data_IF_310829060324
#
_entry.id   IF_310829060324
#
_cell.length_a   1.000
_cell.length_b   1.000
_cell.length_c   1.000
_cell.angle_alpha   90.00
_cell.angle_beta   90.00
_cell.angle_gamma   90.00
#
_symmetry.space_group_name_H-M   'P 1'
#
loop_
_entity.id
_entity.type
_entity.pdbx_description
1 polymer ?
#
# COMPACT_ATOMS: atom_id res chain seq x y z
N UNK A 1 1.59 -53.92 35.52
CA UNK A 1 2.77 -53.19 34.94
C UNK A 1 2.04 -51.95 33.93
N UNK A 2 2.22 -51.16 34.74
CA UNK A 2 1.82 -49.88 34.26
C UNK A 2 2.54 -49.04 33.07
N UNK A 3 2.16 -48.84 31.95
CA UNK A 3 2.67 -48.32 30.82
C UNK A 3 2.82 -46.63 31.14
N UNK A 4 4.29 -46.27 31.52
CA UNK A 4 4.36 -44.89 31.43
C UNK A 4 4.16 -43.87 30.47
N UNK A 5 3.65 -43.81 29.86
CA UNK A 5 3.13 -42.66 28.57
C UNK A 5 4.01 -41.27 28.73
N UNK A 6 4.64 -41.62 27.27
CA UNK A 6 5.66 -40.64 27.46
C UNK A 6 5.22 -39.10 27.22
N UNK A 7 6.08 -38.26 27.69
CA UNK A 7 5.74 -36.82 27.84
C UNK A 7 5.68 -36.38 26.44
N UNK A 8 4.56 -35.28 25.90
CA UNK A 8 4.25 -35.04 24.55
C UNK A 8 5.61 -33.89 24.63
N UNK A 9 6.74 -34.08 23.84
CA UNK A 9 7.16 -32.35 23.89
C UNK A 9 5.87 -31.27 23.50
N UNK A 10 6.31 -30.50 24.48
CA UNK A 10 5.94 -28.89 23.98
C UNK A 10 6.57 -28.57 22.43
N UNK A 11 6.30 -28.48 21.49
CA UNK A 11 6.91 -27.28 20.43
C UNK A 11 7.12 -26.26 20.87
N UNK A 12 8.00 -25.81 21.08
CA UNK A 12 8.24 -24.43 21.60
C UNK A 12 8.34 -23.54 20.52
N UNK A 13 7.74 -23.17 19.34
CA UNK A 13 7.62 -22.66 18.57
C UNK A 13 6.53 -22.01 18.08
N UNK A 14 6.73 -20.75 17.06
CA UNK A 14 5.92 -19.92 16.96
C UNK A 14 4.60 -20.74 15.99
N UNK A 15 3.58 -20.58 16.16
CA UNK A 15 2.28 -21.62 15.90
C UNK A 15 2.68 -21.10 14.22
N UNK A 16 3.18 -22.13 13.01
CA UNK A 16 3.18 -22.20 11.61
C UNK A 16 2.33 -23.60 11.27
N UNK A 17 1.59 -24.00 11.85
CA UNK A 17 0.79 -24.84 11.41
C UNK A 17 -1.00 -24.37 10.75
N UNK A 18 -0.80 -24.39 9.19
CA UNK A 18 -1.81 -23.91 8.13
C UNK A 18 -3.28 -24.33 8.65
N UNK A 19 -4.33 -23.85 8.68
CA UNK A 19 -5.79 -24.24 9.02
C UNK A 19 -6.64 -23.58 8.14
N UNK A 20 -7.33 -24.24 7.16
CA UNK A 20 -8.43 -24.45 6.35
C UNK A 20 -9.09 -23.11 6.75
N UNK A 21 -9.79 -22.94 8.02
CA UNK A 21 -10.38 -21.35 7.92
C UNK A 21 -9.49 -20.46 7.70
N UNK A 22 -8.74 -20.21 7.91
CA UNK A 22 -7.81 -19.05 7.48
C UNK A 22 -8.20 -18.47 6.52
N UNK A 23 -8.73 -19.38 4.71
CA UNK A 23 -9.09 -18.83 4.07
C UNK A 23 -10.16 -17.62 4.03
N UNK A 24 -10.96 -18.28 4.56
CA UNK A 24 -12.57 -17.44 4.79
C UNK A 24 -11.95 -16.04 5.76
N UNK A 25 -10.99 -16.50 6.55
CA UNK A 25 -10.28 -15.59 7.55
C UNK A 25 -10.00 -14.21 6.75
N UNK A 26 -9.24 -14.38 5.79
CA UNK A 26 -8.09 -13.82 5.09
C UNK A 26 -9.50 -12.69 4.32
N UNK A 27 -10.11 -13.55 3.67
CA UNK A 27 -11.13 -12.58 3.19
C UNK A 27 -11.71 -11.83 4.07
N UNK A 28 -12.94 -12.21 4.72
CA UNK A 28 -13.36 -11.23 5.44
C UNK A 28 -12.83 -9.97 6.34
N UNK A 29 -11.32 -10.29 6.37
CA UNK A 29 -9.98 -9.50 6.98
C UNK A 29 -9.94 -8.13 5.55
N UNK A 30 -9.77 -8.59 4.67
CA UNK A 30 -9.79 -7.47 3.46
C UNK A 30 -10.96 -6.96 2.85
N UNK A 31 -12.01 -7.66 3.03
CA UNK A 31 -13.22 -6.70 2.58
C UNK A 31 -13.73 -6.06 4.38
N UNK A 32 -13.58 -5.08 3.93
CA UNK A 32 -14.28 -4.43 4.88
C UNK A 32 -14.12 -2.84 4.30
N UNK A 33 -15.79 -1.94 4.68
CA UNK A 33 -15.50 -0.89 4.45
C UNK A 33 -14.57 -0.20 4.33
N UNK A 34 -14.16 1.16 2.82
CA UNK A 34 -13.21 1.74 3.01
C UNK A 34 -13.04 2.67 3.89
N UNK A 35 -13.86 3.63 4.23
CA UNK A 35 -14.17 4.67 4.97
C UNK A 35 -15.71 4.31 5.79
N UNK A 36 -15.49 5.44 6.60
CA UNK A 36 -16.39 5.93 7.47
C UNK A 36 -17.08 7.16 7.35
N UNK A 37 -18.36 7.13 7.66
CA UNK A 37 -18.87 8.61 8.05
C UNK A 37 -18.79 9.15 8.99
N UNK A 38 -18.50 10.44 9.65
CA UNK A 38 -18.73 10.78 10.17
C UNK A 38 -19.12 12.41 10.78
N UNK A 39 -20.54 12.41 11.21
CA UNK A 39 -21.05 14.00 11.07
C UNK A 39 -20.20 15.16 12.10
N UNK A 40 -19.75 15.79 11.95
CA UNK A 40 -19.31 16.66 12.54
C UNK A 40 -20.44 17.89 12.48
N UNK A 41 -20.55 18.48 14.18
CA UNK A 41 -21.08 19.56 13.81
C UNK A 41 -20.17 20.85 13.69
N UNK A 42 -20.78 21.69 13.22
CA UNK A 42 -20.46 23.13 13.14
C UNK A 42 -21.37 24.55 13.84
N UNK A 43 -20.77 25.22 14.56
CA UNK A 43 -21.20 26.11 15.83
C UNK A 43 -20.67 27.36 14.90
N UNK A 44 -21.79 28.46 15.55
CA UNK A 44 -21.65 29.74 14.85
C UNK A 44 -20.23 30.52 15.44
N UNK A 45 -19.34 31.39 14.66
CA UNK A 45 -18.51 32.24 15.10
C UNK A 45 -18.65 32.93 16.58
N UNK A 46 -20.15 32.69 17.56
CA UNK A 46 -20.47 33.63 18.38
C UNK A 46 -19.61 32.46 19.22
N UNK A 47 -19.80 31.52 19.34
CA UNK A 47 -18.82 30.09 20.02
C UNK A 47 -19.04 30.12 21.30
N UNK A 48 -20.37 31.03 22.08
CA UNK A 48 -20.69 31.64 23.59
C UNK A 48 -21.72 31.34 23.41
N UNK A 49 -22.27 30.48 24.72
CA UNK A 49 -23.22 29.92 25.20
C UNK A 49 -24.34 31.99 25.20
N UNK A 50 -25.34 31.56 24.66
CA UNK A 50 -26.41 32.76 24.75
C UNK A 50 -26.29 33.51 26.56
N UNK A 51 -25.59 34.64 26.63
CA UNK A 51 -25.73 35.42 28.19
C UNK A 51 -26.90 35.24 28.80
N UNK A 52 -27.72 36.10 27.85
CA UNK A 52 -28.90 36.46 28.19
C UNK A 52 -30.23 36.25 27.43
N UNK A 53 -31.41 35.62 27.35
CA UNK A 53 -32.69 35.29 26.72
C UNK A 53 -33.32 34.02 27.55
N UNK A 54 -34.33 33.69 26.91
CA UNK A 54 -34.95 32.06 27.04
C UNK A 54 -34.06 30.71 26.63
N UNK A 55 -32.93 30.96 26.07
CA UNK A 55 -31.98 30.15 25.52
C UNK A 55 -30.13 30.20 26.34
N UNK A 56 -30.53 30.78 27.35
CA UNK A 56 -29.03 30.79 27.97
C UNK A 56 -28.52 29.91 28.59
N UNK A 57 -27.30 29.67 27.91
CA UNK A 57 -26.59 27.92 27.96
C UNK A 57 -26.48 27.14 26.65
N UNK A 58 -27.32 27.31 25.59
CA UNK A 58 -27.82 26.46 24.71
C UNK A 58 -26.85 26.90 23.55
N UNK A 59 -25.99 25.92 23.10
CA UNK A 59 -24.95 25.70 22.06
C UNK A 59 -26.17 25.61 20.55
N UNK A 60 -25.51 26.60 19.87
CA UNK A 60 -26.44 26.53 18.48
C UNK A 60 -25.79 25.46 17.68
N UNK A 61 -26.40 24.44 17.20
CA UNK A 61 -25.39 23.39 16.00
C UNK A 61 -25.99 24.55 14.61
N UNK A 62 -25.26 24.91 13.88
CA UNK A 62 -25.81 25.73 12.35
C UNK A 62 -25.74 24.81 11.68
N UNK A 63 -24.82 23.83 11.07
CA UNK A 63 -24.99 23.14 10.51
C UNK A 63 -24.15 21.50 10.30
N UNK A 64 -24.42 20.36 9.83
CA UNK A 64 -23.69 19.23 10.08
C UNK A 64 -22.56 18.91 9.03
N UNK A 65 -21.29 18.53 8.89
CA UNK A 65 -20.44 18.57 7.61
C UNK A 65 -20.09 16.98 7.81
N UNK A 66 -20.13 15.67 6.99
CA UNK A 66 -19.62 14.87 6.79
C UNK A 66 -18.41 14.87 6.02
N UNK A 67 -17.43 14.47 7.40
CA UNK A 67 -16.09 13.70 6.94
C UNK A 67 -16.20 12.88 7.12
N UNK A 68 -15.21 11.79 5.85
CA UNK A 68 -15.05 10.70 5.29
C UNK A 68 -13.96 10.42 5.94
N UNK A 69 -13.90 9.38 6.70
CA UNK A 69 -12.54 9.06 7.58
C UNK A 69 -12.19 7.67 6.84
N UNK A 70 -11.20 7.91 6.32
CA UNK A 70 -9.97 6.26 5.86
C UNK A 70 -10.10 5.44 6.58
N UNK A 71 -10.81 4.00 6.74
CA UNK A 71 -10.94 2.80 8.01
C UNK A 71 -9.33 2.52 7.75
N UNK A 72 -8.79 1.74 8.64
CA UNK A 72 -7.25 1.60 8.71
C UNK A 72 -6.91 0.33 7.50
N UNK A 73 -6.26 0.43 6.19
CA UNK A 73 -6.01 -0.41 5.32
C UNK A 73 -5.39 -1.87 5.59
N UNK A 74 -6.40 -2.81 5.43
CA UNK A 74 -6.16 -4.39 5.61
C UNK A 74 -4.06 -4.96 4.92
N UNK A 75 -3.83 -5.47 5.89
CA UNK A 75 -2.60 -5.99 5.06
C UNK A 75 -2.23 -7.04 5.75
N UNK A 76 -1.44 -7.91 4.99
CA UNK A 76 -0.66 -9.12 5.86
C UNK A 76 0.04 -9.41 6.64
N UNK A 77 0.25 -8.16 7.14
CA UNK A 77 1.04 -8.07 8.13
C UNK A 77 0.27 -8.01 9.51
N UNK A 78 -0.92 -7.52 8.98
CA UNK A 78 -1.42 -7.51 10.49
C UNK A 78 -3.01 -8.22 10.51
N UNK A 79 -3.09 -9.51 8.99
CA UNK A 79 -3.66 -10.62 8.67
C UNK A 79 -2.73 -11.88 9.89
N UNK A 80 -1.32 -11.74 9.38
CA UNK A 80 -0.58 -12.71 10.25
C UNK A 80 -0.40 -12.29 11.42
N UNK A 81 -0.15 -11.17 12.15
CA UNK A 81 -0.50 -10.39 13.68
C UNK A 81 -1.66 -11.47 14.31
N UNK A 82 -2.94 -11.18 13.94
CA UNK A 82 -4.37 -11.17 13.96
C UNK A 82 -4.41 -13.35 14.07
N UNK A 83 -4.02 -14.22 13.19
CA UNK A 83 -3.95 -15.28 13.08
C UNK A 83 -2.46 -15.70 14.43
N UNK A 84 -1.95 -14.65 14.92
CA UNK A 84 -0.62 -15.10 15.24
C UNK A 84 0.19 -16.06 14.71
N UNK A 85 0.66 -15.71 13.58
CA UNK A 85 1.38 -16.51 12.33
C UNK A 85 2.93 -15.35 11.91
N UNK A 86 3.99 -15.85 11.51
CA UNK A 86 4.93 -15.08 11.14
C UNK A 86 4.16 -14.42 9.85
N UNK A 87 4.67 -13.27 9.02
CA UNK A 87 4.30 -13.35 8.06
C UNK A 87 5.39 -14.30 6.82
N UNK A 88 6.43 -14.47 7.35
CA UNK A 88 7.19 -15.24 6.66
C UNK A 88 6.33 -16.41 6.11
N UNK A 89 5.90 -17.18 7.53
CA UNK A 89 5.15 -18.52 7.56
C UNK A 89 3.67 -18.08 6.56
N UNK A 90 3.30 -17.08 6.14
CA UNK A 90 2.24 -16.58 4.65
C UNK A 90 2.59 -16.84 3.36
N UNK A 91 3.81 -16.15 3.33
CA UNK A 91 4.46 -16.31 2.33
C UNK A 91 4.44 -17.29 1.49
N UNK A 92 5.44 -18.33 2.10
CA UNK A 92 5.78 -20.08 2.40
C UNK A 92 3.67 -20.29 2.27
N UNK A 93 3.13 -20.20 2.14
CA UNK A 93 1.71 -20.30 2.30
C UNK A 93 1.32 -20.15 0.72
N UNK A 94 1.80 -19.03 0.08
CA UNK A 94 1.33 -18.72 -1.01
C UNK A 94 2.16 -18.98 -2.23
N UNK A 95 4.15 -19.55 -1.68
CA UNK A 95 4.85 -20.19 -2.27
C UNK A 95 4.45 -21.37 -3.26
N UNK A 96 4.50 -21.38 -4.53
CA UNK A 96 4.52 -22.84 -5.13
C UNK A 96 5.71 -23.74 -4.79
N UNK A 97 6.93 -23.58 -5.00
CA UNK A 97 7.92 -24.42 -4.32
C UNK A 97 8.63 -24.56 -3.20
N UNK A 98 7.35 -23.99 -2.19
CA UNK A 98 7.72 -24.16 -0.90
C UNK A 98 6.31 -25.80 -0.54
N UNK A 99 7.15 -26.06 0.45
CA UNK A 99 6.42 -27.50 0.92
C UNK A 99 5.15 -27.23 1.51
N UNK A 100 5.15 -26.20 1.92
CA UNK A 100 3.73 -25.98 2.86
C UNK A 100 2.61 -25.18 2.35
N UNK A 101 2.86 -25.09 0.61
CA UNK A 101 1.94 -24.50 -0.58
C UNK A 101 0.82 -24.56 -0.29
N UNK A 102 -0.10 -23.35 -0.02
CA UNK A 102 -1.75 -23.76 -0.22
C UNK A 102 -2.59 -23.49 -1.37
N UNK A 103 -2.65 -23.89 -2.20
CA UNK A 103 -3.57 -23.28 -3.29
C UNK A 103 -5.23 -22.90 -3.19
N UNK A 104 -5.51 -22.80 -1.86
CA UNK A 104 -6.76 -22.88 -1.64
C UNK A 104 -6.84 -21.47 -1.50
N UNK A 105 -4.94 -21.15 -0.08
CA UNK A 105 -4.94 -20.05 0.25
C UNK A 105 -4.48 -18.96 -0.44
N UNK A 106 -3.68 -19.69 -1.36
CA UNK A 106 -3.47 -18.50 -2.76
C UNK A 106 -4.59 -17.74 -3.18
N UNK A 107 -5.53 -18.53 -3.74
CA UNK A 107 -6.79 -18.43 -4.15
C UNK A 107 -7.89 -17.12 -3.33
N UNK A 108 -7.78 -17.91 -2.31
CA UNK A 108 -8.44 -16.50 -1.28
C UNK A 108 -7.08 -15.33 -1.53
N UNK A 109 -6.12 -15.28 -1.09
CA UNK A 109 -5.33 -14.14 -1.20
C UNK A 109 -5.51 -13.45 -2.40
N UNK A 110 -5.60 -14.30 -3.66
CA UNK A 110 -6.06 -13.09 -4.99
C UNK A 110 -7.80 -12.38 -4.55
N UNK A 111 -8.29 -13.10 -4.10
CA UNK A 111 -9.75 -12.32 -3.74
C UNK A 111 -9.20 -11.44 -2.79
N UNK A 112 -8.67 -11.10 -1.56
CA UNK A 112 -8.31 -10.53 -0.39
C UNK A 112 -7.69 -8.90 -1.53
N UNK A 113 -6.68 -9.45 -2.41
CA UNK A 113 -6.09 -8.97 -2.85
C UNK A 113 -6.95 -7.72 -4.03
N UNK A 114 -7.85 -8.56 -4.26
CA UNK A 114 -9.00 -7.63 -5.29
C UNK A 114 -9.80 -6.65 -4.38
N UNK A 115 -10.20 -6.87 -2.90
CA UNK A 115 -10.48 -6.11 -1.99
C UNK A 115 -10.19 -4.84 -1.75
N UNK A 116 -8.74 -5.32 -1.71
CA UNK A 116 -8.05 -4.17 -1.05
C UNK A 116 -7.64 -3.33 -2.39
N UNK A 117 -7.68 -3.47 -3.88
CA UNK A 117 -7.62 -2.55 -4.84
C UNK A 117 -9.25 -1.74 -4.57
N UNK A 118 -9.96 -2.65 -4.63
CA UNK A 118 -11.07 -1.35 -4.29
C UNK A 118 -11.12 -0.40 -3.66
N UNK A 119 -11.01 -1.19 -2.28
CA UNK A 119 -10.41 -0.19 -1.11
C UNK A 119 -9.25 0.83 -1.35
N UNK A 120 -8.65 0.83 -1.66
CA UNK A 120 -7.78 1.91 -2.27
C UNK A 120 -8.34 2.36 -3.46
N UNK A 121 -8.40 2.25 -4.34
CA UNK A 121 -9.25 2.45 -5.15
C UNK A 121 -10.50 3.94 -4.64
N UNK A 122 -11.62 3.49 -3.86
CA UNK A 122 -12.47 4.07 -2.97
C UNK A 122 -11.95 5.01 -2.19
N UNK A 123 -10.92 4.94 -1.67
CA UNK A 123 -10.29 6.17 -0.20
C UNK A 123 -9.67 6.58 -1.21
N UNK A 124 -9.09 6.67 -2.31
CA UNK A 124 -8.27 7.38 -3.34
C UNK A 124 -9.87 8.39 -4.08
N UNK A 125 -10.92 7.85 -4.45
CA UNK A 125 -11.72 8.91 -5.31
C UNK A 125 -12.55 9.72 -4.53
N UNK A 126 -12.50 9.15 -2.83
CA UNK A 126 -12.93 9.93 -2.00
C UNK A 126 -12.23 10.97 -1.43
N UNK A 127 -10.96 11.67 -1.31
CA UNK A 127 -10.44 12.29 -1.04
C UNK A 127 -9.62 11.97 0.00
N UNK A 128 -9.73 10.50 0.86
CA UNK A 128 -9.66 10.28 1.87
C UNK A 128 -7.58 10.11 2.05
N UNK A 129 -7.20 10.15 1.29
CA UNK A 129 -5.53 10.09 1.06
C UNK A 129 -5.05 11.60 -0.11
N UNK A 130 -4.24 11.75 0.28
CA UNK A 130 -3.54 12.98 -0.44
C UNK A 130 -3.15 11.84 -1.81
N UNK A 131 -3.26 12.54 -3.13
CA UNK A 131 -2.73 12.12 -4.47
C UNK A 131 -1.88 11.29 -4.52
N UNK A 132 -0.91 12.06 -4.31
CA UNK A 132 0.67 11.20 -4.09
C UNK A 132 0.50 10.12 -3.47
N UNK A 133 0.34 9.59 -2.37
CA UNK A 133 0.06 8.68 -1.77
C UNK A 133 -0.82 7.26 -2.16
N UNK A 134 -1.83 7.60 -2.36
CA UNK A 134 -2.79 7.35 -3.04
C UNK A 134 -2.23 6.62 -4.80
N UNK A 135 -1.27 7.22 -5.53
CA UNK A 135 -0.58 6.85 -6.53
C UNK A 135 0.21 6.12 -6.16
N UNK A 136 0.98 6.45 -5.04
CA UNK A 136 2.21 5.25 -4.59
C UNK A 136 2.02 4.07 -4.34
N UNK A 137 0.53 4.25 -3.55
CA UNK A 137 0.13 2.83 -3.16
C UNK A 137 -0.51 1.47 -4.15
N UNK A 138 -1.36 2.26 -4.76
CA UNK A 138 -1.68 2.11 -5.81
C UNK A 138 -0.88 0.89 -6.96
N UNK A 139 0.07 2.04 -7.23
CA UNK A 139 1.40 1.27 -8.09
C UNK A 139 1.72 0.10 -7.31
N UNK A 140 2.19 0.43 -6.10
CA UNK A 140 2.52 -0.82 -5.77
C UNK A 140 1.97 -2.14 -4.82
N UNK A 141 1.26 -1.94 -4.61
CA UNK A 141 -0.21 -2.77 -4.04
C UNK A 141 -0.94 -3.33 -5.22
N UNK A 142 -1.19 -3.27 -6.10
CA UNK A 142 -2.11 -3.48 -7.16
C UNK A 142 -1.40 -3.38 -8.31
N UNK A 143 -2.20 -3.61 -9.34
CA UNK A 143 -1.86 -4.08 -10.77
C UNK A 143 -1.98 -2.66 -11.33
N UNK A 144 -2.30 -1.97 -10.92
CA UNK A 144 -2.21 -0.51 -11.34
C UNK A 144 -0.98 0.30 -11.65
N UNK A 145 -1.12 0.22 -13.29
CA UNK A 145 0.42 1.48 -13.95
C UNK A 145 -0.12 2.86 -14.38
N UNK A 146 0.94 3.80 -13.99
CA UNK A 146 1.04 4.68 -14.75
C UNK A 146 1.14 4.70 -16.49
N UNK A 147 0.81 5.02 -17.61
CA UNK A 147 0.88 4.70 -18.53
C UNK A 147 1.32 5.80 -19.81
N UNK A 148 2.20 6.33 -19.86
CA UNK A 148 2.49 7.46 -20.81
C UNK A 148 3.20 6.29 -22.33
N UNK A 149 2.25 7.82 -23.42
CA UNK A 149 2.69 7.63 -24.80
C UNK A 149 3.58 8.67 -24.83
N UNK A 150 4.83 8.02 -25.21
CA UNK A 150 5.83 8.69 -25.65
C UNK A 150 6.39 8.85 -26.91
N UNK A 151 6.30 9.82 -27.94
CA UNK A 151 6.72 10.10 -29.39
C UNK A 151 8.56 10.35 -28.95
N UNK A 152 8.91 9.22 -29.93
CA UNK A 152 10.38 9.43 -30.04
C UNK A 152 10.92 9.61 -31.41
N UNK A 153 10.90 11.06 -31.72
CA UNK A 153 11.10 11.72 -32.79
C UNK A 153 12.59 12.53 -33.09
N UNK A 154 13.32 12.33 -33.71
CA UNK A 154 14.33 13.32 -33.77
C UNK A 154 14.20 14.66 -34.18
N UNK A 155 15.46 15.55 -34.18
CA UNK A 155 15.19 16.48 -34.51
C UNK A 155 14.23 16.96 -36.09
N UNK A 156 13.06 18.02 -35.88
CA UNK A 156 12.54 18.33 -37.03
C UNK A 156 11.17 16.96 -37.36
N UNK A 157 11.42 16.20 -36.22
CA UNK A 157 10.21 15.15 -36.52
C UNK A 157 11.11 13.47 -37.68
N UNK A 158 12.65 14.41 -37.51
CA UNK A 158 13.36 13.40 -38.68
C UNK A 158 13.59 12.11 -37.73
N UNK A 159 14.19 10.73 -38.53
CA UNK A 159 14.72 9.75 -37.25
C UNK A 159 15.82 10.55 -36.66
N UNK A 160 15.92 9.06 -35.29
CA UNK A 160 17.12 9.80 -34.31
C UNK A 160 18.43 9.32 -34.59
N UNK A 161 19.67 10.20 -35.07
CA UNK A 161 20.71 10.07 -35.29
C UNK A 161 21.69 8.86 -33.94
N UNK A 162 22.13 8.28 -34.15
CA UNK A 162 22.60 7.17 -33.45
C UNK A 162 23.73 7.17 -33.94
N UNK A 163 24.89 7.60 -33.18
CA UNK A 163 26.42 7.18 -33.51
C UNK A 163 27.32 6.14 -32.70
N UNK A 164 27.59 5.11 -32.91
CA UNK A 164 27.94 4.76 -31.61
C UNK A 164 29.60 4.26 -32.53
N UNK A 165 30.03 4.94 -30.72
CA UNK A 165 31.28 5.03 -30.57
C UNK A 165 31.86 3.46 -29.94
N UNK A 166 32.83 2.81 -31.21
CA UNK A 166 33.51 1.62 -30.81
C UNK A 166 34.86 2.13 -29.68
N UNK A 167 35.20 1.45 -27.76
CA UNK A 167 36.04 2.25 -27.37
C UNK A 167 37.19 1.20 -27.21
N UNK A 168 37.13 0.13 -27.93
CA UNK A 168 37.98 -0.74 -27.93
C UNK A 168 38.96 -0.84 -29.07
N UNK A 169 39.16 0.66 -29.78
CA UNK A 169 40.05 1.25 -30.27
C UNK A 169 40.92 2.52 -30.18
N UNK A 170 40.39 3.15 -28.95
CA UNK A 170 40.21 4.58 -28.19
C UNK A 170 41.96 4.32 -27.58
N UNK A 171 42.67 4.97 -28.34
CA UNK A 171 44.40 4.74 -27.68
C UNK A 171 43.88 5.76 -26.62
N UNK A 172 43.99 5.48 -25.10
CA UNK A 172 43.75 6.48 -23.98
C UNK A 172 44.70 7.15 -24.04
N UNK A 173 45.89 7.49 -24.71
CA UNK A 173 47.37 8.31 -24.34
C UNK A 173 46.98 9.51 -25.56
N UNK A 174 46.10 9.51 -26.53
CA UNK A 174 45.58 10.19 -27.44
C UNK A 174 45.10 11.35 -26.73
N UNK A 175 43.90 11.15 -25.44
CA UNK A 175 43.49 12.81 -25.01
C UNK A 175 44.21 13.08 -24.57
N UNK A 176 44.27 14.33 -25.30
CA UNK A 176 45.10 15.71 -24.97
C UNK A 176 43.79 15.77 -23.80
N UNK A 177 44.95 16.64 -22.50
CA UNK A 177 43.79 17.52 -21.54
C UNK A 177 43.79 19.13 -22.22
N UNK A 178 42.36 19.04 -22.44
CA UNK A 178 42.19 20.48 -22.73
C UNK A 178 42.60 21.84 -22.32
N UNK A 179 43.41 21.86 -23.38
CA UNK A 179 44.62 22.99 -22.96
C UNK A 179 43.48 25.13 -22.73
N UNK A 180 43.77 25.03 -21.51
CA UNK A 180 43.90 26.32 -20.51
C UNK A 180 42.98 27.30 -21.47
N UNK A 181 42.34 27.97 -21.99
CA UNK A 181 41.78 29.00 -22.65
C UNK A 181 41.66 30.41 -21.94
N UNK A 182 42.82 30.96 -21.84
CA UNK A 182 42.89 32.45 -21.57
C UNK A 182 41.80 33.52 -20.62
N UNK A 183 42.16 33.33 -19.29
CA UNK A 183 41.41 34.95 -18.74
C UNK A 183 41.73 35.92 -19.18
N UNK A 184 40.71 36.84 -19.91
CA UNK A 184 40.51 38.27 -20.03
C UNK A 184 40.96 39.10 -18.96
N UNK A 185 41.75 39.88 -19.08
CA UNK A 185 42.10 40.99 -18.20
C UNK A 185 40.99 41.86 -18.19
#
# INVERSE_FOLDING_TARGET
MAKKKKPRKKKNGRPSQYKARYCGMLIRFFDIEPFEEVRIPHYDESGKEHKSGRHKGETIVTHYEIQRNPNRTPTLQRFAKKIKVGISTIYRWLDENEETFKAEFRDAFTCARACRRSFLIENGLCGCHSPAYAKFVAVNLTDMKDTQKQEVTGPEGRPIPVSIIDYSTVDLDSIKPNGDKDEPA
#
